data_IF_779324246777
#
_entry.id   IF_779324246777
#
_cell.length_a   1.000
_cell.length_b   1.000
_cell.length_c   1.000
_cell.angle_alpha   90.00
_cell.angle_beta   90.00
_cell.angle_gamma   90.00
#
_symmetry.space_group_name_H-M   'P 1'
#
loop_
_entity.id
_entity.type
_entity.pdbx_description
1 polymer ?
#
# COMPACT_ATOMS: atom_id res chain seq x y z
N UNK A 1 9.26 19.24 -56.17
CA UNK A 1 9.51 19.35 -57.72
C UNK A 1 10.43 20.55 -58.32
N UNK A 2 10.71 20.18 -59.27
CA UNK A 2 11.39 21.27 -60.22
C UNK A 2 10.58 21.43 -61.41
N UNK A 3 10.47 22.59 -61.72
CA UNK A 3 10.84 23.03 -63.47
C UNK A 3 11.39 23.61 -64.29
N UNK A 4 11.55 23.33 -65.52
CA UNK A 4 13.38 23.75 -65.70
C UNK A 4 12.51 24.53 -67.21
N UNK A 5 12.91 26.08 -67.81
CA UNK A 5 12.80 26.22 -68.86
C UNK A 5 14.16 26.72 -69.36
N UNK A 6 14.55 27.65 -71.12
CA UNK A 6 15.30 28.43 -71.07
C UNK A 6 15.69 29.30 -70.66
N UNK A 7 15.04 29.56 -69.29
CA UNK A 7 15.66 30.99 -68.27
C UNK A 7 15.95 30.53 -67.30
N UNK A 8 15.69 29.15 -66.98
CA UNK A 8 16.47 28.55 -65.83
C UNK A 8 15.49 27.61 -65.08
N UNK A 9 15.96 27.01 -63.50
CA UNK A 9 15.18 26.09 -62.77
C UNK A 9 14.33 26.74 -62.12
N UNK A 10 13.46 26.67 -61.17
CA UNK A 10 12.59 26.84 -59.91
C UNK A 10 12.42 26.08 -59.32
N UNK A 11 12.47 25.52 -57.96
CA UNK A 11 12.07 24.54 -57.16
C UNK A 11 11.03 24.87 -56.34
N UNK A 12 9.96 23.84 -56.56
CA UNK A 12 8.57 23.95 -55.08
C UNK A 12 9.34 24.26 -53.75
N UNK A 13 8.46 24.54 -53.12
CA UNK A 13 8.63 24.68 -51.17
C UNK A 13 9.25 22.97 -51.02
N UNK A 14 10.24 22.92 -50.36
CA UNK A 14 10.35 21.58 -49.17
C UNK A 14 9.00 21.45 -48.27
N UNK A 15 8.48 20.81 -48.32
CA UNK A 15 7.68 20.21 -47.20
C UNK A 15 8.39 19.46 -46.24
N UNK A 16 8.58 19.36 -45.24
CA UNK A 16 9.27 19.02 -43.98
C UNK A 16 7.83 18.19 -43.46
N UNK A 17 7.68 17.07 -43.43
CA UNK A 17 6.81 15.94 -42.47
C UNK A 17 7.96 15.79 -41.63
N UNK A 18 7.51 16.23 -40.14
CA UNK A 18 8.51 15.68 -39.27
C UNK A 18 7.38 14.43 -38.23
N UNK A 19 7.84 12.99 -38.55
CA UNK A 19 7.50 11.68 -37.31
C UNK A 19 7.48 11.89 -36.16
N UNK A 20 6.70 12.31 -35.18
CA UNK A 20 6.62 12.56 -34.11
C UNK A 20 6.69 10.37 -33.24
N UNK A 21 8.11 10.05 -32.89
CA UNK A 21 8.17 9.16 -32.23
C UNK A 21 6.53 8.36 -31.33
N UNK A 22 6.15 8.04 -31.61
CA UNK A 22 5.13 7.27 -29.69
C UNK A 22 6.09 7.23 -29.08
N UNK A 23 6.07 7.28 -27.63
CA UNK A 23 6.76 6.52 -26.53
C UNK A 23 6.53 5.04 -26.15
N UNK A 24 7.30 4.56 -25.27
CA UNK A 24 7.12 2.86 -25.12
C UNK A 24 6.30 3.00 -24.42
N UNK A 25 5.27 1.76 -23.96
CA UNK A 25 4.53 1.47 -22.25
C UNK A 25 5.68 1.72 -21.41
N UNK A 26 4.58 2.30 -20.68
CA UNK A 26 5.33 2.40 -18.99
C UNK A 26 5.59 1.21 -18.90
N UNK A 27 6.43 1.04 -17.82
CA UNK A 27 7.11 -0.30 -17.27
C UNK A 27 6.29 -0.42 -15.97
N UNK A 28 5.48 -1.13 -15.62
CA UNK A 28 4.91 -0.79 -13.90
C UNK A 28 6.24 -2.18 -13.29
N UNK A 29 6.39 -1.15 -12.09
CA UNK A 29 7.51 -1.37 -11.29
C UNK A 29 6.92 -2.15 -10.07
N UNK A 30 7.20 -1.56 -8.55
CA UNK A 30 6.72 -1.80 -7.39
C UNK A 30 5.22 -1.42 -7.22
N UNK A 31 4.66 -2.60 -7.17
CA UNK A 31 3.16 -1.87 -6.15
C UNK A 31 3.02 -2.09 -4.33
N UNK A 32 2.47 -0.94 -4.49
CA UNK A 32 2.47 -1.54 -2.36
C UNK A 32 1.30 -1.05 -2.61
N UNK A 33 0.06 -2.24 -1.84
CA UNK A 33 -1.37 -2.20 -1.33
C UNK A 33 -1.61 -1.11 -0.74
N UNK A 34 -2.79 -0.99 -0.75
CA UNK A 34 -3.63 -0.48 0.70
C UNK A 34 -3.03 -1.17 2.23
N UNK A 35 -2.73 -0.03 3.03
CA UNK A 35 -2.37 -0.20 3.96
C UNK A 35 -3.11 0.67 5.30
N UNK A 36 -2.92 -0.16 6.90
CA UNK A 36 -3.37 0.76 7.87
C UNK A 36 -3.45 2.45 7.79
N UNK A 37 -2.21 2.94 6.92
CA UNK A 37 -1.79 3.78 7.41
C UNK A 37 -1.79 4.71 6.15
N UNK A 38 -1.85 4.38 4.96
CA UNK A 38 -1.68 4.96 3.72
C UNK A 38 -2.56 4.09 2.49
N UNK A 39 -2.71 4.80 1.42
CA UNK A 39 -3.35 4.45 0.70
C UNK A 39 -1.98 3.39 -0.24
N UNK A 40 -2.69 2.80 -1.11
CA UNK A 40 -1.61 1.53 -2.64
C UNK A 40 -0.94 3.08 -3.57
N UNK A 41 0.28 2.37 -4.05
CA UNK A 41 1.10 3.06 -4.99
C UNK A 41 1.40 1.97 -5.85
N UNK A 42 1.81 2.89 -7.01
CA UNK A 42 2.64 2.70 -8.51
C UNK A 42 3.53 2.84 -8.70
N UNK A 43 4.68 2.40 -8.90
CA UNK A 43 5.93 2.83 -9.66
C UNK A 43 5.76 2.89 -11.25
N UNK A 44 5.73 3.41 -12.18
CA UNK A 44 6.24 3.87 -13.29
C UNK A 44 7.30 4.14 -14.12
N UNK A 45 8.00 3.34 -14.72
CA UNK A 45 9.50 3.13 -15.04
C UNK A 45 9.35 2.71 -16.75
N UNK A 46 10.61 3.53 -17.54
CA UNK A 46 10.95 3.77 -19.17
C UNK A 46 9.73 4.79 -19.83
N UNK A 47 9.53 5.81 -18.33
CA UNK A 47 9.32 7.25 -18.56
C UNK A 47 10.17 7.83 -20.16
N UNK A 48 9.61 8.51 -21.09
CA UNK A 48 10.03 9.29 -22.36
C UNK A 48 11.03 10.47 -21.51
N UNK A 49 12.46 10.69 -22.40
CA UNK A 49 13.21 11.69 -21.71
C UNK A 49 12.45 13.22 -21.94
N UNK A 50 12.57 14.04 -20.95
CA UNK A 50 11.67 15.60 -21.36
C UNK A 50 10.39 15.46 -21.05
N UNK A 51 9.83 16.45 -20.95
CA UNK A 51 8.41 16.42 -20.64
C UNK A 51 7.24 15.46 -20.77
N UNK A 52 6.98 15.07 -19.81
CA UNK A 52 5.64 13.87 -20.00
C UNK A 52 4.51 14.03 -19.56
N UNK A 53 3.35 13.36 -19.83
CA UNK A 53 2.00 13.77 -18.79
C UNK A 53 1.30 11.76 -18.59
N UNK A 54 1.47 11.27 -17.87
CA UNK A 54 1.08 10.15 -17.48
C UNK A 54 -0.29 10.29 -17.53
N UNK A 55 -1.76 9.40 -18.35
CA UNK A 55 -2.90 9.17 -17.67
C UNK A 55 -3.21 8.18 -17.18
N UNK A 56 -3.56 8.43 -16.15
CA UNK A 56 -4.56 7.08 -15.30
C UNK A 56 -6.07 6.74 -15.69
N UNK A 57 -6.41 5.83 -15.88
CA UNK A 57 -7.53 5.24 -15.94
C UNK A 57 -7.88 3.62 -15.41
N UNK A 58 -9.09 3.35 -15.08
CA UNK A 58 -9.66 2.35 -14.36
C UNK A 58 -10.90 3.26 -12.83
N UNK A 59 -9.59 2.63 -11.96
CA UNK A 59 -11.03 3.19 -10.45
C UNK A 59 -11.08 4.47 -10.38
N UNK A 60 -10.24 5.04 -10.47
CA UNK A 60 -10.00 6.65 -10.88
C UNK A 60 -9.35 7.20 -12.13
N UNK A 61 -9.55 8.37 -12.30
CA UNK A 61 -9.20 8.98 -13.90
C UNK A 61 -8.07 10.46 -13.11
N UNK A 62 -7.17 10.50 -13.93
CA UNK A 62 -6.19 11.46 -12.82
C UNK A 62 -4.93 11.37 -13.96
N UNK A 63 -4.37 12.77 -14.06
CA UNK A 63 -2.79 12.58 -14.30
C UNK A 63 -1.93 13.47 -13.74
N UNK A 64 -0.63 12.96 -14.42
CA UNK A 64 0.62 13.31 -13.95
C UNK A 64 1.67 14.24 -14.79
N UNK A 65 1.94 14.78 -14.55
CA UNK A 65 3.22 15.38 -15.17
C UNK A 65 4.53 15.87 -14.62
N UNK A 66 5.76 15.55 -15.02
CA UNK A 66 7.01 15.25 -15.02
C UNK A 66 7.80 15.28 -16.17
N UNK A 67 8.94 15.22 -15.61
CA UNK A 67 10.18 15.10 -16.52
C UNK A 67 11.44 14.16 -16.21
N UNK A 68 10.43 13.25 -14.97
CA UNK A 68 11.77 12.00 -14.69
C UNK A 68 11.60 10.75 -15.57
N UNK A 69 12.61 9.99 -15.38
CA UNK A 69 12.47 8.99 -15.71
C UNK A 69 11.60 7.70 -15.22
N UNK A 70 11.28 7.99 -14.39
CA UNK A 70 10.33 7.13 -13.70
C UNK A 70 9.49 8.47 -12.88
N UNK A 71 8.31 8.01 -12.28
CA UNK A 71 7.21 8.21 -11.52
C UNK A 71 6.91 7.10 -10.58
N UNK A 72 6.27 7.76 -9.18
CA UNK A 72 5.30 7.50 -8.46
C UNK A 72 3.96 7.37 -8.01
N UNK A 73 3.03 6.72 -8.63
CA UNK A 73 1.25 7.12 -8.23
C UNK A 73 1.15 6.64 -6.77
N UNK A 74 0.61 7.62 -5.83
CA UNK A 74 0.84 7.52 -5.12
C UNK A 74 -0.88 7.68 -4.18
N UNK A 75 -1.72 7.12 -3.15
CA UNK A 75 -2.89 7.57 -2.92
C UNK A 75 -3.64 6.60 -3.45
N UNK A 76 -3.46 5.54 -3.96
CA UNK A 76 -4.23 4.82 -4.86
C UNK A 76 -5.59 3.95 -3.76
N UNK A 77 -6.86 4.11 -4.27
CA UNK A 77 -7.50 2.96 -3.38
C UNK A 77 -7.56 1.81 -4.24
N UNK A 78 -8.34 0.91 -3.14
CA UNK A 78 -8.08 -0.85 -4.15
C UNK A 78 -9.07 -0.41 -4.84
N UNK A 79 -8.62 -1.38 -6.18
CA UNK A 79 -8.96 -1.20 -6.92
C UNK A 79 -8.11 -1.50 -8.66
N UNK A 80 -8.75 -1.31 -9.94
CA UNK A 80 -7.06 -1.82 -10.69
C UNK A 80 -7.35 -0.56 -11.60
N UNK A 81 -6.33 -0.67 -12.20
CA UNK A 81 -5.51 0.76 -12.62
C UNK A 81 -4.66 0.57 -13.81
N UNK A 82 -4.88 1.65 -15.06
CA UNK A 82 -3.87 1.64 -16.11
C UNK A 82 -3.46 2.60 -15.93
N UNK A 83 -2.37 2.62 -17.13
CA UNK A 83 -1.72 3.99 -17.54
C UNK A 83 -1.19 3.79 -18.90
N UNK A 84 -1.28 5.03 -19.49
CA UNK A 84 -0.49 5.57 -20.61
C UNK A 84 0.46 7.14 -20.13
N UNK A 85 1.41 7.06 -21.05
CA UNK A 85 2.14 8.01 -21.02
C UNK A 85 1.99 8.57 -22.52
N UNK A 86 1.88 10.31 -22.28
CA UNK A 86 2.12 11.19 -23.51
C UNK A 86 3.50 11.93 -23.11
N UNK A 87 4.29 12.01 -24.52
CA UNK A 87 5.40 12.78 -25.00
C UNK A 87 5.52 14.47 -24.75
N UNK A 88 6.20 15.21 -25.16
CA UNK A 88 5.98 16.52 -25.20
C UNK A 88 5.56 16.94 -26.24
N UNK A 89 5.66 15.97 -27.57
CA UNK A 89 5.00 16.30 -28.95
C UNK A 89 3.46 15.75 -28.77
N UNK A 90 3.09 15.06 -28.34
CA UNK A 90 1.58 15.26 -27.94
C UNK A 90 1.00 13.53 -27.93
N UNK A 91 2.46 12.51 -28.18
CA UNK A 91 2.25 11.28 -28.58
C UNK A 91 1.58 10.60 -27.57
N UNK A 92 0.80 9.85 -27.69
CA UNK A 92 0.58 8.81 -26.42
C UNK A 92 1.21 7.47 -26.74
N UNK A 93 1.85 6.69 -25.67
CA UNK A 93 1.98 5.43 -25.73
C UNK A 93 0.49 4.45 -25.62
N UNK A 94 0.83 3.34 -25.94
CA UNK A 94 -0.10 2.03 -25.74
C UNK A 94 -0.07 2.43 -24.16
N UNK A 95 -1.54 1.40 -23.31
CA UNK A 95 -1.69 1.10 -21.79
C UNK A 95 -0.82 0.20 -21.64
N UNK A 96 -0.21 0.04 -20.21
CA UNK A 96 0.15 -0.72 -19.64
C UNK A 96 -1.25 -2.33 -19.32
N UNK A 97 -0.89 -3.24 -19.28
CA UNK A 97 -1.60 -4.01 -18.39
C UNK A 97 -2.33 -3.34 -17.37
N UNK A 98 -3.80 -3.60 -16.79
CA UNK A 98 -4.39 -3.82 -15.27
C UNK A 98 -3.75 -4.17 -14.68
N UNK A 99 -3.66 -3.47 -13.32
CA UNK A 99 -2.68 -3.34 -12.03
C UNK A 99 -3.22 -3.09 -11.11
N UNK A 100 -3.28 -4.29 -10.51
CA UNK A 100 -4.61 -4.42 -9.15
C UNK A 100 -3.65 -3.76 -7.77
N UNK A 101 -4.37 -2.75 -7.43
CA UNK A 101 -4.08 -2.35 -5.85
C UNK A 101 -5.32 -3.25 -5.25
N UNK A 102 -4.56 -3.95 -4.41
CA UNK A 102 -5.68 -4.83 -3.05
C UNK A 102 -5.81 -4.59 -1.37
N UNK A 103 -6.14 -4.52 -1.20
CA UNK A 103 -6.48 -4.17 0.51
C UNK A 103 -5.45 -5.37 1.47
N UNK A 104 -4.62 -4.46 1.79
CA UNK A 104 -3.27 -5.47 2.57
C UNK A 104 -3.43 -4.19 4.28
N UNK A 105 -4.73 -3.82 4.33
CA UNK A 105 -4.71 -2.89 5.54
C UNK A 105 -5.18 -3.58 6.98
N UNK A 106 -5.69 -5.06 6.67
CA UNK A 106 -5.82 -5.52 7.69
C UNK A 106 -5.55 -7.00 7.65
N UNK A 107 -5.81 -8.51 8.80
CA UNK A 107 -5.27 -9.49 8.89
C UNK A 107 -6.15 -10.01 10.00
N UNK A 108 -6.84 -11.29 9.78
CA UNK A 108 -7.84 -11.68 10.71
C UNK A 108 -6.82 -12.95 10.83
N UNK A 109 -7.17 -13.26 12.76
CA UNK A 109 -6.55 -14.45 13.04
C UNK A 109 -8.13 -15.21 13.56
N UNK A 110 -8.23 -16.63 12.80
CA UNK A 110 -9.46 -16.96 12.94
C UNK A 110 -9.69 -18.69 14.06
N UNK A 111 -7.93 -18.67 14.95
CA UNK A 111 -7.67 -19.85 15.91
C UNK A 111 -6.87 -21.07 15.34
N UNK A 112 -6.51 -20.51 13.20
CA UNK A 112 -5.26 -21.47 12.93
C UNK A 112 -4.26 -20.50 12.25
N UNK A 113 -5.02 -19.74 11.44
CA UNK A 113 -4.20 -18.61 10.40
C UNK A 113 -4.68 -17.41 10.42
N UNK A 114 -3.42 -16.83 9.69
CA UNK A 114 -4.00 -14.97 9.45
C UNK A 114 -4.49 -15.11 7.64
N UNK A 115 -5.87 -14.99 7.99
CA UNK A 115 -6.67 -14.07 6.61
C UNK A 115 -5.41 -13.25 5.50
N UNK A 116 -4.72 -12.39 5.86
CA UNK A 116 -3.50 -12.25 5.01
C UNK A 116 -2.27 -11.95 5.59
N UNK A 117 -2.03 -12.91 6.23
CA UNK A 117 -0.40 -13.02 6.14
C UNK A 117 -0.46 -12.50 8.24
N UNK A 118 0.86 -12.77 8.75
CA UNK A 118 1.17 -12.34 9.54
C UNK A 118 1.00 -10.61 9.61
N UNK A 119 0.63 -10.23 10.35
CA UNK A 119 0.47 -8.85 11.01
C UNK A 119 1.56 -7.70 11.22
N UNK A 120 2.09 -6.92 10.62
CA UNK A 120 2.85 -5.77 10.83
C UNK A 120 2.45 -4.41 11.07
N UNK A 121 3.49 -3.53 11.39
CA UNK A 121 3.17 -2.49 11.68
C UNK A 121 2.22 -1.86 11.03
N UNK A 122 2.27 -1.95 9.20
CA UNK A 122 1.26 -1.78 8.29
C UNK A 122 -0.41 -1.88 8.19
N UNK A 123 -0.75 -3.26 9.22
CA UNK A 123 -1.76 -3.93 9.07
C UNK A 123 -2.17 -3.89 10.52
N UNK A 124 -3.59 -4.13 10.35
CA UNK A 124 -4.43 -3.94 11.52
C UNK A 124 -5.06 -5.31 11.90
N UNK A 125 -4.18 -6.06 12.85
CA UNK A 125 -4.49 -7.50 13.33
C UNK A 125 -6.05 -7.53 14.37
N UNK A 126 -6.74 -8.42 14.02
CA UNK A 126 -8.22 -8.68 14.00
C UNK A 126 -8.11 -10.43 14.96
N UNK A 127 -8.54 -10.41 15.87
CA UNK A 127 -8.24 -11.78 16.83
C UNK A 127 -9.92 -12.23 16.75
N UNK A 128 -10.35 -12.80 16.02
CA UNK A 128 -11.83 -13.49 16.16
C UNK A 128 -11.80 -14.32 16.75
N UNK A 129 -10.63 -15.35 16.85
CA UNK A 129 -10.60 -16.58 17.96
C UNK A 129 -9.33 -16.88 18.77
N UNK A 130 -9.29 -17.83 19.89
CA UNK A 130 -8.06 -17.95 20.41
C UNK A 130 -8.28 -19.61 20.43
N UNK A 131 -9.07 -19.91 20.18
CA UNK A 131 -9.32 -21.49 20.12
C UNK A 131 -9.06 -22.22 18.61
N UNK A 132 -8.62 -23.28 18.25
CA UNK A 132 -7.45 -23.96 19.12
C UNK A 132 -6.12 -23.69 19.52
N UNK A 133 -5.90 -22.45 18.62
CA UNK A 133 -4.49 -21.68 18.95
C UNK A 133 -4.94 -20.40 19.01
N UNK A 134 -3.70 -20.21 19.79
CA UNK A 134 -3.45 -18.68 20.27
C UNK A 134 -2.69 -17.94 18.80
N UNK A 135 -2.87 -16.52 18.76
CA UNK A 135 -2.06 -15.74 17.79
C UNK A 135 -0.94 -15.52 19.05
N UNK A 136 -0.36 -15.53 20.10
CA UNK A 136 0.43 -14.60 20.93
C UNK A 136 1.61 -15.75 21.13
N UNK A 137 2.19 -16.21 20.38
CA UNK A 137 2.97 -17.59 20.42
C UNK A 137 4.62 -17.00 20.19
N UNK A 138 5.08 -15.81 19.78
CA UNK A 138 5.91 -14.84 19.90
C UNK A 138 5.47 -13.13 19.06
N UNK A 139 6.99 -12.35 19.46
CA UNK A 139 6.34 -11.03 19.31
C UNK A 139 5.70 -10.55 18.37
N UNK A 140 4.72 -9.46 18.67
CA UNK A 140 3.73 -9.34 17.65
C UNK A 140 3.47 -7.88 17.13
N UNK A 141 4.12 -7.51 16.13
CA UNK A 141 3.98 -5.97 15.59
C UNK A 141 2.39 -5.36 15.11
N UNK A 142 1.59 -5.07 15.35
CA UNK A 142 0.21 -4.27 14.21
C UNK A 142 0.53 -3.13 14.15
N UNK A 143 -0.61 -2.60 13.45
CA UNK A 143 -0.92 -1.19 13.47
C UNK A 143 -2.27 -0.90 14.26
N UNK A 144 -2.95 -1.33 14.62
CA UNK A 144 -3.69 -1.69 16.00
C UNK A 144 -4.29 -2.93 15.97
N UNK A 145 -4.65 -3.54 16.73
CA UNK A 145 -5.28 -4.43 17.90
C UNK A 145 -6.76 -4.76 17.84
N UNK A 146 -7.51 -5.42 17.56
CA UNK A 146 -8.62 -5.63 18.00
C UNK A 146 -8.87 -7.05 18.43
N UNK A 147 -9.47 -7.43 19.68
CA UNK A 147 -10.11 -8.31 20.27
C UNK A 147 -11.66 -8.55 20.44
N UNK A 148 -12.10 -9.18 19.33
CA UNK A 148 -13.67 -9.72 18.98
C UNK A 148 -13.34 -11.35 19.11
N UNK A 149 -13.37 -12.36 20.17
CA UNK A 149 -13.22 -13.29 20.00
C UNK A 149 -14.19 -13.70 20.45
N UNK A 150 -15.40 -14.59 20.27
CA UNK A 150 -16.33 -15.36 20.13
C UNK A 150 -15.44 -16.62 21.26
N UNK A 151 -14.92 -17.33 21.84
CA UNK A 151 -14.38 -18.43 22.42
C UNK A 151 -12.76 -18.33 23.27
N UNK A 152 -12.48 -18.58 24.06
CA UNK A 152 -11.89 -18.55 24.87
C UNK A 152 -11.43 -16.85 25.43
N UNK A 153 -9.80 -17.07 25.81
CA UNK A 153 -9.42 -15.65 26.76
C UNK A 153 -7.87 -15.20 25.56
N UNK A 154 -8.03 -13.84 25.49
CA UNK A 154 -6.93 -13.99 24.77
C UNK A 154 -5.54 -13.45 25.65
N UNK A 155 -4.38 -14.11 25.93
CA UNK A 155 -3.86 -14.00 26.85
C UNK A 155 -2.54 -14.33 26.19
N UNK A 156 -1.35 -12.69 26.29
CA UNK A 156 -0.64 -12.75 25.69
C UNK A 156 0.72 -13.52 27.06
N UNK A 157 1.68 -14.42 26.68
CA UNK A 157 2.77 -15.42 27.41
C UNK A 157 3.68 -14.32 27.89
N UNK A 158 3.89 -14.81 29.27
CA UNK A 158 5.75 -14.22 29.51
C UNK A 158 6.35 -14.11 28.37
N UNK A 159 7.13 -13.52 27.93
CA UNK A 159 8.11 -13.09 27.83
C UNK A 159 7.89 -12.54 25.93
N UNK A 160 6.60 -12.42 25.62
CA UNK A 160 6.26 -12.14 24.25
C UNK A 160 6.09 -10.34 24.51
N UNK A 161 6.05 -9.83 23.73
CA UNK A 161 6.01 -8.18 23.18
C UNK A 161 4.88 -8.35 21.98
N UNK A 162 4.03 -7.20 22.93
CA UNK A 162 3.03 -6.76 21.77
C UNK A 162 3.61 -5.30 21.25
N UNK A 163 3.68 -5.12 20.06
CA UNK A 163 3.76 -3.55 19.43
C UNK A 163 2.97 -3.44 18.84
N UNK A 164 1.93 -2.18 19.12
CA UNK A 164 0.99 -1.58 18.47
C UNK A 164 1.29 -0.30 18.11
N UNK A 165 1.28 -0.25 16.81
CA UNK A 165 0.85 1.62 16.56
C UNK A 165 -0.17 2.74 17.25
N UNK A 166 -0.93 1.80 16.84
CA UNK A 166 -2.28 3.32 17.18
C UNK A 166 -3.12 2.34 18.66
N UNK A 167 -4.20 2.30 18.68
CA UNK A 167 -5.37 2.04 19.90
C UNK A 167 -5.03 0.58 19.79
N UNK A 168 -6.07 -0.22 20.88
CA UNK A 168 -6.04 -1.62 21.47
C UNK A 168 -7.20 -1.56 21.52
N UNK A 169 -8.65 -1.88 20.66
CA UNK A 169 -9.86 -2.59 21.02
C UNK A 169 -9.54 -3.86 21.76
N UNK A 170 -10.75 -3.98 22.99
CA UNK A 170 -11.29 -5.13 23.47
C UNK A 170 -12.72 -4.96 23.43
N UNK A 171 -13.56 -5.85 22.90
CA UNK A 171 -15.07 -5.87 22.42
C UNK A 171 -15.23 -6.22 24.41
N UNK A 172 -16.60 -6.05 24.69
CA UNK A 172 -16.97 -5.68 26.36
C UNK A 172 -16.83 -6.81 26.74
N UNK A 173 -17.25 -8.08 26.06
CA UNK A 173 -17.32 -9.56 26.42
C UNK A 173 -16.41 -10.19 26.74
N UNK A 174 -14.99 -9.48 26.17
CA UNK A 174 -13.48 -10.37 26.09
C UNK A 174 -12.77 -9.49 26.94
N UNK A 175 -11.42 -10.22 27.18
CA UNK A 175 -10.41 -9.84 28.15
C UNK A 175 -9.02 -9.90 26.77
N UNK A 176 -8.53 -8.70 27.17
CA UNK A 176 -6.84 -9.30 26.88
C UNK A 176 -5.95 -9.23 27.95
N UNK A 177 -5.56 -10.28 28.15
CA UNK A 177 -4.25 -10.44 29.35
C UNK A 177 -3.03 -10.45 28.87
N UNK A 178 -2.28 -9.91 29.66
CA UNK A 178 -0.86 -10.19 29.66
C UNK A 178 -0.60 -10.52 30.91
N UNK A 179 0.26 -12.11 30.99
CA UNK A 179 0.58 -12.85 32.07
C UNK A 179 2.01 -11.79 32.31
N UNK A 180 2.77 -12.01 33.56
CA UNK A 180 3.78 -11.72 34.17
C UNK A 180 4.85 -11.90 33.03
N UNK A 181 5.88 -10.80 33.13
CA UNK A 181 6.93 -10.37 32.07
C UNK A 181 6.48 -10.46 30.67
N UNK A 182 5.18 -10.77 30.60
CA UNK A 182 4.78 -9.66 28.80
C UNK A 182 4.46 -8.35 28.80
N UNK A 183 4.77 -7.93 27.69
CA UNK A 183 4.77 -6.49 27.84
C UNK A 183 3.81 -5.82 26.38
N UNK A 184 3.47 -5.11 27.13
CA UNK A 184 3.18 -3.46 25.44
C UNK A 184 3.68 -2.56 25.71
N UNK A 185 4.43 -2.18 24.06
CA UNK A 185 4.37 -1.26 23.45
C UNK A 185 3.53 -0.25 22.30
N UNK A 186 3.41 0.85 23.11
CA UNK A 186 2.63 1.91 21.93
C UNK A 186 3.47 2.78 21.49
N UNK A 187 3.49 2.90 19.77
CA UNK A 187 4.02 3.53 19.30
C UNK A 187 3.23 4.48 19.32
N UNK A 188 2.02 5.24 19.20
CA UNK A 188 1.23 6.47 19.11
C UNK A 188 0.96 6.55 20.19
N UNK A 189 1.40 7.59 20.87
CA UNK A 189 1.19 8.31 22.54
C UNK A 189 0.09 8.45 22.72
N UNK A 190 -0.67 9.29 21.56
CA UNK A 190 -1.98 9.18 21.61
C UNK A 190 -3.22 8.61 21.12
N UNK A 191 -3.01 7.25 20.92
CA UNK A 191 -3.72 6.15 20.96
C UNK A 191 -4.50 6.06 21.62
N UNK A 192 -5.97 5.68 21.43
CA UNK A 192 -7.07 5.05 22.74
C UNK A 192 -6.89 4.08 22.80
N UNK A 193 -6.80 3.69 24.00
CA UNK A 193 -7.36 1.74 24.18
C UNK A 193 -8.44 1.72 25.00
N UNK A 194 -9.51 1.22 24.44
CA UNK A 194 -10.91 0.60 24.68
C UNK A 194 -11.17 -0.79 25.41
N UNK A 195 -12.13 -1.03 26.14
CA UNK A 195 -12.09 -2.35 26.66
C UNK A 195 -11.28 -2.84 27.81
N UNK A 196 -11.49 -4.21 28.35
CA UNK A 196 -10.86 -4.98 29.45
C UNK A 196 -9.46 -5.58 29.13
N UNK A 197 -8.08 -4.71 29.48
CA UNK A 197 -6.95 -4.73 29.26
C UNK A 197 -6.65 -4.92 30.41
N UNK A 198 -5.56 -6.30 30.94
CA UNK A 198 -5.65 -6.54 32.44
C UNK A 198 -3.51 -7.47 32.26
N UNK A 199 -3.52 -6.91 33.52
CA UNK A 199 -2.17 -7.26 33.39
C UNK A 199 -1.75 -7.81 34.86
N UNK A 200 -0.97 -9.31 34.98
CA UNK A 200 -0.47 -10.13 35.65
C UNK A 200 1.12 -10.04 35.65
N UNK A 201 0.96 -9.30 37.63
CA UNK A 201 2.53 -8.81 37.93
C UNK A 201 2.90 -9.33 39.32
N UNK A 202 3.97 -10.61 39.32
CA UNK A 202 4.65 -11.21 40.16
C UNK A 202 5.35 -9.92 41.00
N UNK A 203 5.00 -9.78 42.20
CA UNK A 203 6.01 -8.86 43.29
C UNK A 203 6.42 -9.58 44.49
N UNK A 204 7.53 -9.32 44.66
CA UNK A 204 8.26 -9.46 46.02
C UNK A 204 7.07 -8.85 46.68
N UNK A 205 7.35 -9.26 48.11
CA UNK A 205 6.58 -8.66 49.70
C UNK A 205 7.25 -7.72 49.77
N UNK A 206 6.54 -6.11 50.36
CA UNK A 206 6.95 -5.46 50.78
C UNK A 206 7.38 -5.50 51.70
N UNK A 207 8.87 -5.13 51.99
CA UNK A 207 9.48 -4.75 54.02
C UNK A 207 9.45 -3.44 54.84
#
# INVERSE_FOLDING_TARGET
YYATNGCGTTNSNAVAITINQTPSVPTVGTITNVSCSAGGSIVLNGLPSGSWTINQSGTAITSYSSNTSSYTVLGLAVGSYTFTVTNASGCPSSATAAVPITDASSTTWNGIAWSNGTPDATKNAIIVSVTPNSPFTADLSACALTINNSSGVATVPSGITLTITNGITVATDYNLIFENNASLVQINNNATNTGKIIYKRNSAPMK
#
